data_IF_675623750705
#
_entry.id   IF_675623750705
#
_cell.length_a   1.000
_cell.length_b   1.000
_cell.length_c   1.000
_cell.angle_alpha   90.00
_cell.angle_beta   90.00
_cell.angle_gamma   90.00
#
_symmetry.space_group_name_H-M   'P 1'
#
loop_
_entity.id
_entity.type
_entity.pdbx_description
1 polymer ?
#
# COMPACT_ATOMS: atom_id res chain seq x y z
N UNK A 1 7.06 -17.99 6.70
CA UNK A 1 7.85 -17.09 5.96
C UNK A 1 9.15 -17.76 7.08
N UNK A 2 9.83 -18.96 6.51
CA UNK A 2 10.99 -19.05 7.45
C UNK A 2 12.31 -18.41 6.54
N UNK A 3 12.25 -17.58 7.45
CA UNK A 3 13.50 -16.85 6.63
C UNK A 3 15.32 -17.33 7.28
N UNK A 4 16.13 -17.61 6.42
CA UNK A 4 17.31 -17.55 6.52
C UNK A 4 17.98 -16.88 6.83
N UNK A 5 17.59 -15.82 7.84
CA UNK A 5 18.54 -14.69 8.25
C UNK A 5 20.41 -15.11 8.19
N UNK A 6 20.59 -15.27 7.06
CA UNK A 6 21.84 -14.49 6.19
C UNK A 6 21.46 -12.86 6.55
N UNK A 7 22.49 -12.37 7.68
CA UNK A 7 22.55 -10.77 7.94
C UNK A 7 23.17 -10.38 6.69
N UNK A 8 21.63 -9.97 6.39
CA UNK A 8 21.85 -8.98 4.67
C UNK A 8 22.31 -7.83 5.48
N UNK A 9 23.43 -7.05 5.16
CA UNK A 9 23.55 -5.82 5.53
C UNK A 9 22.44 -4.63 4.46
N UNK A 10 21.90 -3.95 5.46
CA UNK A 10 21.18 -2.75 4.56
C UNK A 10 22.19 -2.10 3.61
N UNK A 11 22.54 -2.19 2.81
CA UNK A 11 23.11 -1.43 1.56
C UNK A 11 21.93 -0.22 1.46
N UNK A 12 21.72 0.80 1.75
CA UNK A 12 21.14 1.58 1.45
C UNK A 12 19.58 1.85 1.29
N UNK A 13 19.29 1.36 2.99
CA UNK A 13 17.77 1.61 3.62
C UNK A 13 17.27 0.73 2.43
N UNK A 14 17.36 -0.09 1.63
CA UNK A 14 16.24 -1.37 1.11
C UNK A 14 16.40 -2.50 1.56
N UNK A 15 15.01 -3.41 1.86
CA UNK A 15 15.32 -4.68 2.16
C UNK A 15 14.61 -5.84 1.52
N UNK A 16 15.65 -6.96 1.32
CA UNK A 16 15.60 -7.79 0.84
C UNK A 16 14.49 -8.91 1.72
N UNK A 17 13.59 -9.13 0.91
CA UNK A 17 12.74 -9.91 1.63
C UNK A 17 12.74 -11.16 1.32
N UNK A 18 14.06 -11.76 0.83
CA UNK A 18 14.15 -13.52 0.15
C UNK A 18 13.53 -14.43 -0.79
N UNK A 19 13.44 -15.02 -1.25
CA UNK A 19 12.59 -15.67 -2.17
C UNK A 19 11.61 -16.63 -1.44
N UNK A 20 10.70 -16.95 -2.39
CA UNK A 20 8.99 -17.60 -1.97
C UNK A 20 9.47 -19.07 -1.44
N UNK A 21 8.75 -19.21 -0.01
CA UNK A 21 8.73 -20.96 0.37
C UNK A 21 8.06 -21.79 -0.30
N UNK A 22 8.20 -23.17 -0.26
CA UNK A 22 8.13 -23.78 -0.79
C UNK A 22 6.17 -23.94 -0.96
N UNK A 23 6.08 -24.68 -2.85
CA UNK A 23 4.40 -24.21 -2.71
C UNK A 23 3.99 -22.98 -3.05
N UNK A 24 4.48 -21.89 -2.91
CA UNK A 24 4.63 -20.44 -3.14
C UNK A 24 5.14 -19.73 -4.51
N UNK A 25 3.80 -19.21 -5.39
CA UNK A 25 4.64 -18.41 -6.79
C UNK A 25 4.16 -17.31 -6.22
N UNK A 26 5.31 -16.64 -7.33
CA UNK A 26 5.26 -14.98 -6.69
C UNK A 26 5.67 -14.40 -8.43
N UNK A 27 5.12 -13.20 -8.33
CA UNK A 27 5.13 -12.61 -9.68
C UNK A 27 5.29 -11.29 -9.57
N UNK A 28 6.32 -10.67 -10.06
CA UNK A 28 6.47 -9.16 -10.33
C UNK A 28 5.62 -8.72 -11.62
N UNK A 29 4.47 -7.82 -11.30
CA UNK A 29 3.89 -7.55 -12.35
C UNK A 29 3.30 -6.28 -12.53
N UNK A 30 3.04 -5.80 -13.61
CA UNK A 30 2.77 -4.35 -14.10
C UNK A 30 1.02 -4.32 -14.02
N UNK A 31 0.30 -3.14 -14.26
CA UNK A 31 -1.08 -3.07 -13.85
C UNK A 31 -1.89 -3.36 -15.12
N UNK A 32 -1.24 -3.99 -15.89
CA UNK A 32 -1.86 -5.15 -17.04
C UNK A 32 -1.53 -6.97 -16.83
N UNK A 33 -0.77 -6.88 -15.61
CA UNK A 33 -0.34 -8.07 -15.42
C UNK A 33 0.68 -8.72 -16.09
N UNK A 34 1.32 -8.36 -16.83
CA UNK A 34 2.05 -8.55 -17.30
C UNK A 34 3.41 -8.66 -16.71
N UNK A 35 4.30 -9.68 -16.32
CA UNK A 35 5.45 -10.28 -15.66
C UNK A 35 6.72 -9.35 -16.39
N UNK A 36 7.14 -8.72 -14.87
CA UNK A 36 7.96 -7.70 -15.58
C UNK A 36 9.80 -8.01 -15.35
N UNK A 37 10.91 -7.80 -15.61
CA UNK A 37 12.44 -8.31 -16.41
C UNK A 37 13.11 -7.61 -14.61
N UNK A 38 13.81 -8.55 -14.40
CA UNK A 38 14.79 -8.18 -13.01
C UNK A 38 15.24 -6.65 -13.19
N UNK A 39 15.60 -6.46 -12.12
CA UNK A 39 15.48 -5.19 -11.73
C UNK A 39 14.96 -3.42 -11.75
N UNK A 40 13.01 -4.46 -12.68
CA UNK A 40 12.07 -3.55 -13.04
C UNK A 40 11.26 -3.21 -11.64
N UNK A 41 10.47 -2.47 -11.18
CA UNK A 41 9.68 -2.32 -10.18
C UNK A 41 8.51 -2.83 -10.67
N UNK A 42 7.50 -3.86 -9.31
CA UNK A 42 6.53 -3.97 -9.91
C UNK A 42 5.09 -4.21 -8.40
N UNK A 43 3.75 -4.78 -8.81
CA UNK A 43 3.28 -5.19 -7.82
C UNK A 43 3.53 -6.63 -7.77
N UNK A 44 3.50 -7.00 -6.48
CA UNK A 44 4.01 -8.36 -5.77
C UNK A 44 2.70 -9.32 -5.64
N UNK A 45 2.89 -10.10 -6.69
CA UNK A 45 1.60 -10.78 -6.37
C UNK A 45 1.95 -12.11 -6.42
N UNK A 46 0.90 -13.29 -4.98
CA UNK A 46 1.38 -14.27 -4.62
C UNK A 46 0.09 -15.30 -5.48
N UNK A 47 0.69 -16.39 -5.45
CA UNK A 47 0.15 -17.76 -5.52
C UNK A 47 0.64 -18.74 -5.31
N UNK A 48 0.11 -20.03 -5.37
CA UNK A 48 0.21 -21.56 -4.76
C UNK A 48 -0.75 -21.71 -3.75
N UNK A 49 -0.36 -23.05 -2.83
CA UNK A 49 -0.83 -23.71 -2.03
C UNK A 49 -1.62 -22.83 -0.94
N UNK A 50 -0.29 -22.10 -0.31
CA UNK A 50 -0.83 -21.38 0.74
C UNK A 50 -2.02 -20.15 0.90
N UNK A 51 -2.73 -19.55 -0.46
CA UNK A 51 -3.56 -18.61 -0.74
C UNK A 51 -4.41 -18.54 0.18
N UNK A 52 -5.39 -18.11 0.91
CA UNK A 52 -6.78 -17.62 1.53
C UNK A 52 -7.77 -18.03 0.99
N UNK A 53 -8.73 -18.17 0.96
CA UNK A 53 -10.21 -18.25 0.29
C UNK A 53 -10.99 -17.13 -0.13
N UNK A 54 -10.24 -15.88 0.94
CA UNK A 54 -10.61 -14.87 1.00
C UNK A 54 -10.62 -14.13 2.33
N UNK A 55 -11.42 -13.09 2.20
CA UNK A 55 -11.34 -12.06 3.53
C UNK A 55 -12.98 -12.67 4.32
N UNK A 56 -13.22 -12.89 5.05
CA UNK A 56 -14.32 -13.20 5.81
C UNK A 56 -15.52 -12.11 5.94
N UNK A 57 -16.67 -12.78 5.56
CA UNK A 57 -18.02 -11.62 5.22
C UNK A 57 -17.27 -10.16 4.36
N UNK A 58 -16.52 -10.51 3.24
CA UNK A 58 -15.98 -9.36 2.89
C UNK A 58 -15.72 -9.84 1.03
N UNK A 59 -16.92 -10.10 0.43
CA UNK A 59 -16.94 -10.68 -1.00
C UNK A 59 -16.24 -10.06 -2.29
N UNK A 60 -16.72 -8.52 -1.91
CA UNK A 60 -16.09 -7.13 -2.76
C UNK A 60 -14.66 -7.43 -2.40
N UNK A 61 -14.09 -6.77 -1.40
CA UNK A 61 -12.68 -7.05 -0.90
C UNK A 61 -12.14 -8.21 -1.89
N UNK A 62 -12.38 -9.61 -1.35
CA UNK A 62 -12.23 -10.70 -1.84
C UNK A 62 -12.15 -10.59 -2.83
N UNK A 63 -13.04 -10.32 -3.93
CA UNK A 63 -12.81 -10.48 -5.94
C UNK A 63 -11.88 -9.42 -6.34
N UNK A 64 -11.62 -7.99 -5.70
CA UNK A 64 -10.50 -6.85 -5.37
C UNK A 64 -9.00 -7.58 -5.33
N UNK A 65 -8.88 -7.88 -4.48
CA UNK A 65 -7.46 -8.70 -3.93
C UNK A 65 -6.97 -10.31 -4.46
N UNK A 66 -8.32 -10.73 -4.64
CA UNK A 66 -8.04 -12.23 -5.02
C UNK A 66 -8.46 -12.27 -6.84
N UNK A 67 -7.27 -12.04 -7.77
CA UNK A 67 -7.37 -12.33 -9.13
C UNK A 67 -7.66 -13.30 -9.76
N UNK A 68 -8.05 -13.47 -10.91
CA UNK A 68 -7.39 -15.03 -11.82
C UNK A 68 -6.27 -14.76 -12.05
N UNK A 69 -5.54 -15.82 -12.24
CA UNK A 69 -4.10 -15.96 -12.64
C UNK A 69 -3.78 -16.40 -14.13
N UNK A 70 -3.54 -15.52 -14.30
CA UNK A 70 -3.38 -15.46 -16.00
C UNK A 70 -1.73 -16.28 -16.58
N UNK A 71 -1.12 -17.02 -15.33
CA UNK A 71 0.13 -17.59 -15.18
C UNK A 71 -0.72 -19.49 -14.66
N UNK A 72 -1.74 -19.66 -14.70
CA UNK A 72 -1.99 -20.83 -14.44
C UNK A 72 -1.90 -21.65 -15.20
N UNK A 73 -1.27 -23.17 -14.73
CA UNK A 73 -0.97 -24.16 -15.24
C UNK A 73 -1.42 -25.57 -14.83
N UNK A 74 -2.49 -26.44 -15.20
CA UNK A 74 -3.43 -27.22 -14.47
C UNK A 74 -2.50 -28.52 -14.24
N UNK A 75 -1.32 -28.55 -14.81
CA UNK A 75 -0.48 -29.53 -14.86
C UNK A 75 0.66 -29.18 -13.54
N UNK A 76 0.62 -28.23 -13.50
CA UNK A 76 1.72 -27.87 -12.25
C UNK A 76 0.88 -27.96 -10.99
N UNK A 77 1.47 -28.76 -9.88
CA UNK A 77 0.49 -28.40 -9.20
C UNK A 77 0.86 -28.01 -7.84
N UNK A 78 1.96 -27.15 -8.23
CA UNK A 78 2.20 -25.65 -7.00
C UNK A 78 1.33 -24.74 -8.02
N UNK A 79 0.80 -24.70 -8.94
CA UNK A 79 0.00 -23.75 -9.83
C UNK A 79 -1.29 -23.42 -8.88
N UNK A 80 -1.33 -22.21 -8.93
CA UNK A 80 -3.13 -21.88 -8.39
C UNK A 80 -4.00 -21.22 -9.42
N UNK A 81 -5.50 -20.79 -9.53
CA UNK A 81 -6.27 -20.87 -10.20
C UNK A 81 -6.09 -18.68 -10.12
N UNK A 82 -5.42 -18.60 -9.15
CA UNK A 82 -5.89 -17.49 -8.35
C UNK A 82 -4.56 -16.39 -7.85
N UNK A 83 -4.23 -15.15 -7.84
CA UNK A 83 -3.23 -14.88 -7.32
C UNK A 83 -3.52 -13.73 -6.26
N UNK A 84 -3.00 -13.55 -4.88
CA UNK A 84 -3.25 -12.22 -4.24
C UNK A 84 -2.73 -11.61 -4.55
N UNK A 85 -3.00 -9.94 -4.87
CA UNK A 85 -2.69 -8.90 -5.44
C UNK A 85 -2.07 -8.19 -3.67
N UNK A 86 -1.03 -8.00 -3.58
CA UNK A 86 -0.48 -7.86 -2.09
C UNK A 86 -0.44 -6.36 -2.09
N UNK A 87 -0.50 -5.50 -2.73
CA UNK A 87 0.05 -4.02 -2.93
C UNK A 87 1.40 -3.50 -2.60
N UNK A 88 2.16 -4.72 -2.70
CA UNK A 88 3.38 -4.19 -2.11
C UNK A 88 4.40 -3.85 -3.58
N UNK A 89 5.12 -2.89 -3.24
CA UNK A 89 5.91 -2.61 -5.00
C UNK A 89 7.19 -3.14 -4.63
N UNK A 90 7.76 -4.13 -5.57
CA UNK A 90 9.22 -4.86 -5.34
C UNK A 90 9.52 -4.90 -7.01
N UNK A 91 10.96 -5.67 -6.61
CA UNK A 91 11.49 -5.87 -8.02
C UNK A 91 12.35 -7.07 -7.61
N UNK A 92 12.56 -8.06 -8.42
CA UNK A 92 13.97 -9.32 -8.33
C UNK A 92 15.12 -8.71 -8.56
N UNK A 93 16.46 -8.92 -7.93
CA UNK A 93 17.18 -9.09 -7.40
C UNK A 93 18.08 -9.84 -8.89
N UNK A 94 19.48 -10.05 -9.09
CA UNK A 94 20.04 -10.88 -10.01
C UNK A 94 20.01 -12.09 -9.63
N UNK A 95 20.42 -12.21 -7.95
CA UNK A 95 20.27 -13.30 -7.16
C UNK A 95 18.98 -13.98 -7.41
N UNK A 96 17.96 -13.73 -7.49
CA UNK A 96 16.72 -14.15 -7.62
C UNK A 96 15.97 -14.00 -6.42
N UNK A 97 16.68 -13.19 -5.30
CA UNK A 97 15.67 -12.16 -4.19
C UNK A 97 15.04 -11.50 -4.65
N UNK A 98 14.00 -11.30 -3.64
CA UNK A 98 12.76 -10.23 -4.13
C UNK A 98 13.71 -8.92 -2.92
N UNK A 99 13.56 -7.74 -3.63
CA UNK A 99 13.94 -6.16 -2.69
C UNK A 99 12.31 -5.50 -2.31
N UNK A 100 12.16 -5.53 -1.57
CA UNK A 100 10.82 -4.68 -1.20
C UNK A 100 11.22 -3.04 -1.26
N UNK A 101 10.21 -1.90 -1.89
CA UNK A 101 10.60 -0.87 -2.49
C UNK A 101 9.41 -0.25 -1.68
N UNK A 102 8.79 -0.55 -1.03
CA UNK A 102 7.59 0.25 -0.74
C UNK A 102 5.65 -0.14 -0.61
N UNK A 103 4.89 -0.06 -0.52
CA UNK A 103 3.69 -0.14 -0.61
C UNK A 103 3.06 0.98 -2.40
N UNK A 104 2.53 0.61 -3.14
CA UNK A 104 1.27 0.93 -4.00
C UNK A 104 -0.04 1.86 -3.26
N UNK A 105 -0.67 0.88 -2.18
CA UNK A 105 -1.48 1.47 -1.88
C UNK A 105 -0.73 2.21 -0.93
N UNK A 106 -1.59 3.52 -0.11
CA UNK A 106 -0.81 4.39 0.61
C UNK A 106 -0.94 3.76 2.15
N UNK A 107 -1.18 2.42 2.28
CA UNK A 107 -1.04 1.82 3.69
C UNK A 107 -0.30 1.73 4.04
N UNK A 108 0.01 2.35 5.72
CA UNK A 108 1.54 2.17 6.20
C UNK A 108 1.75 1.88 7.66
N UNK A 109 2.49 1.17 7.91
CA UNK A 109 3.06 0.87 9.39
C UNK A 109 3.44 1.92 10.36
N UNK A 110 2.68 1.61 11.16
CA UNK A 110 3.21 2.88 12.70
C UNK A 110 3.15 1.99 13.77
N UNK A 111 4.32 1.94 14.41
CA UNK A 111 4.93 0.96 15.77
C UNK A 111 4.11 -0.12 15.87
N UNK A 112 4.14 -0.82 14.76
CA UNK A 112 3.73 -2.28 14.20
C UNK A 112 2.43 -2.26 14.15
N UNK A 113 1.43 -1.56 13.87
CA UNK A 113 -0.23 -1.38 13.19
C UNK A 113 -0.19 -1.26 11.99
N UNK A 114 -0.90 -2.18 11.23
CA UNK A 114 -0.97 -1.68 9.72
C UNK A 114 -2.10 -0.81 9.74
N UNK A 115 -2.07 0.41 9.47
CA UNK A 115 -2.95 1.77 8.81
C UNK A 115 -3.44 1.56 7.71
N UNK A 116 -4.63 1.51 7.33
CA UNK A 116 -5.04 1.70 6.02
C UNK A 116 -5.36 3.25 5.80
N UNK A 117 -5.04 4.18 5.74
CA UNK A 117 -5.06 5.86 5.46
C UNK A 117 -6.38 6.23 5.16
N UNK A 118 -7.28 5.35 3.72
CA UNK A 118 -8.57 5.44 3.44
C UNK A 118 -9.63 5.18 4.17
N UNK A 119 -9.48 4.58 5.27
CA UNK A 119 -10.69 3.99 6.40
C UNK A 119 -10.72 4.86 7.23
N UNK A 120 -9.21 5.82 7.76
CA UNK A 120 -9.44 7.35 8.42
C UNK A 120 -10.00 8.37 7.63
N UNK A 121 -9.76 8.01 6.31
CA UNK A 121 -10.30 9.34 5.53
C UNK A 121 -11.67 8.86 5.36
N UNK A 122 -12.05 7.84 5.27
CA UNK A 122 -13.53 7.69 5.51
C UNK A 122 -14.72 7.86 6.60
N UNK A 123 -13.81 7.50 8.32
CA UNK A 123 -14.13 7.74 8.70
C UNK A 123 -14.38 9.16 9.23
N UNK A 124 -13.22 10.23 8.71
CA UNK A 124 -13.49 11.53 9.05
C UNK A 124 -14.75 12.13 8.13
N UNK A 125 -14.88 11.46 7.12
CA UNK A 125 -16.01 12.10 6.16
C UNK A 125 -17.06 11.42 6.05
N UNK A 126 -17.28 10.92 7.26
CA UNK A 126 -18.58 10.61 7.77
C UNK A 126 -19.07 11.52 9.37
N UNK A 127 -18.20 12.26 9.03
CA UNK A 127 -18.72 13.63 9.95
C UNK A 127 -19.23 15.01 9.42
N UNK A 128 -20.48 15.16 10.17
CA UNK A 128 -21.54 16.04 9.66
C UNK A 128 -20.79 17.50 9.09
N UNK A 129 -19.45 17.81 9.67
CA UNK A 129 -18.97 18.95 9.58
C UNK A 129 -18.10 18.52 8.76
N UNK A 130 -17.35 17.93 8.08
CA UNK A 130 -16.28 17.57 7.34
C UNK A 130 -16.02 16.86 5.67
N UNK A 131 -15.94 17.78 4.92
CA UNK A 131 -16.46 17.81 3.55
C UNK A 131 -15.52 17.03 3.17
N UNK A 132 -14.20 17.42 3.06
CA UNK A 132 -12.93 16.81 2.28
C UNK A 132 -12.28 15.88 3.78
N UNK A 133 -11.19 15.13 3.72
CA UNK A 133 -10.20 14.48 4.38
C UNK A 133 -8.87 13.72 3.55
N UNK A 134 -8.12 14.54 3.99
CA UNK A 134 -6.96 13.48 3.37
C UNK A 134 -6.26 13.10 5.07
N UNK A 135 -5.47 11.96 4.66
CA UNK A 135 -4.73 11.60 5.67
C UNK A 135 -3.35 11.44 5.41
N UNK A 136 -2.01 11.64 6.01
CA UNK A 136 -0.75 11.18 5.66
C UNK A 136 0.08 10.77 6.52
N UNK A 137 1.10 9.93 6.44
CA UNK A 137 2.16 9.85 7.50
C UNK A 137 3.44 10.46 7.20
N UNK A 138 3.46 11.45 8.50
CA UNK A 138 4.40 12.18 8.27
C UNK A 138 5.95 11.30 8.92
N UNK A 139 7.00 11.68 8.37
CA UNK A 139 8.07 11.33 9.34
C UNK A 139 8.84 12.13 10.00
N UNK A 140 9.04 12.47 11.12
CA UNK A 140 9.40 13.60 12.17
C UNK A 140 11.28 13.42 11.97
N UNK A 141 11.83 14.46 12.21
CA UNK A 141 13.26 14.38 12.53
C UNK A 141 14.01 13.57 12.92
N UNK A 142 12.94 13.08 14.11
CA UNK A 142 13.78 11.82 15.08
C UNK A 142 13.56 10.62 14.34
N UNK A 143 12.98 10.29 13.24
CA UNK A 143 12.46 9.47 12.49
C UNK A 143 11.35 8.53 12.65
N UNK A 144 10.44 9.43 13.59
CA UNK A 144 8.75 8.58 14.12
C UNK A 144 8.29 9.37 13.35
N UNK A 145 7.23 7.76 12.63
CA UNK A 145 6.25 8.11 11.94
C UNK A 145 4.78 9.02 13.09
N UNK A 146 4.22 9.77 12.34
CA UNK A 146 2.98 9.69 12.79
C UNK A 146 1.56 10.04 11.35
N UNK A 147 0.52 10.07 12.16
CA UNK A 147 -0.37 10.43 11.06
C UNK A 147 -1.10 11.93 11.38
N UNK A 148 -1.67 12.51 10.21
CA UNK A 148 -1.89 14.04 9.74
C UNK A 148 -2.98 13.51 9.42
N UNK A 149 -4.04 14.40 9.77
CA UNK A 149 -5.50 14.42 9.22
C UNK A 149 -5.62 15.96 8.40
N UNK A 150 -6.08 16.08 7.51
CA UNK A 150 -6.26 17.50 6.73
C UNK A 150 -7.77 17.00 6.38
N UNK A 151 -8.30 18.74 6.75
CA UNK A 151 -9.96 18.31 6.79
C UNK A 151 -10.68 19.73 6.14
N UNK A 152 -11.44 19.44 5.12
CA UNK A 152 -12.20 20.91 4.93
C UNK A 152 -13.43 20.91 5.53
N UNK A 153 -13.90 21.92 6.07
CA UNK A 153 -15.38 22.00 6.48
C UNK A 153 -15.95 23.41 5.91
N UNK A 154 -17.79 23.51 5.89
CA UNK A 154 -18.60 24.59 5.61
C UNK A 154 -17.97 25.62 5.58
N UNK A 155 -17.83 26.41 4.88
CA UNK A 155 -17.05 28.07 5.47
C UNK A 155 -18.59 28.80 6.49
N UNK A 156 -19.69 28.28 6.58
CA UNK A 156 -20.70 28.69 7.01
C UNK A 156 -20.46 28.41 8.53
N UNK A 157 -19.85 28.02 9.12
CA UNK A 157 -18.82 27.22 10.18
C UNK A 157 -17.57 28.18 11.11
N UNK A 158 -17.01 28.98 9.92
CA UNK A 158 -15.91 29.51 9.86
C UNK A 158 -16.36 31.09 10.89
N UNK A 159 -17.11 31.92 10.58
CA UNK A 159 -17.34 33.33 10.85
C UNK A 159 -17.36 33.25 12.38
N UNK A 160 -16.80 32.21 13.35
CA UNK A 160 -17.37 32.13 14.67
C UNK A 160 -15.84 32.76 15.38
N UNK A 161 -14.94 32.07 14.76
CA UNK A 161 -13.62 31.91 15.32
C UNK A 161 -12.23 32.70 14.64
N UNK A 162 -12.34 33.41 14.61
CA UNK A 162 -10.53 34.36 14.34
C UNK A 162 -10.45 34.20 13.08
N UNK A 163 -9.87 35.95 12.31
CA UNK A 163 -8.86 35.99 12.07
C UNK A 163 -8.11 35.56 11.44
N UNK A 164 -7.67 34.61 10.10
CA UNK A 164 -6.10 34.88 10.09
C UNK A 164 -5.83 33.99 8.28
N UNK A 165 -6.04 34.99 7.31
CA UNK A 165 -5.90 34.73 5.71
C UNK A 165 -4.61 34.02 5.31
N UNK A 166 -3.47 34.41 6.06
CA UNK A 166 -2.41 33.71 5.66
C UNK A 166 -2.35 31.57 5.69
N UNK A 167 -3.27 31.22 6.92
CA UNK A 167 -3.79 29.93 7.28
C UNK A 167 -4.63 29.24 5.99
N UNK A 168 -5.59 29.93 5.63
CA UNK A 168 -6.33 29.36 4.56
C UNK A 168 -5.97 28.95 3.29
N UNK A 169 -5.36 30.05 2.66
CA UNK A 169 -4.84 29.61 1.35
C UNK A 169 -3.28 28.96 1.14
N UNK A 170 -2.64 28.66 2.55
CA UNK A 170 -1.82 27.70 2.62
C UNK A 170 -2.28 26.18 2.89
N UNK A 171 -3.24 26.36 3.18
CA UNK A 171 -4.67 24.68 3.38
C UNK A 171 -4.42 24.36 2.25
N UNK A 172 -5.31 25.25 1.00
CA UNK A 172 -5.91 24.96 -0.25
C UNK A 172 -5.15 24.45 -0.86
N UNK A 173 -4.24 24.95 -1.56
CA UNK A 173 -2.49 24.82 -2.04
C UNK A 173 -1.91 23.64 -1.85
N UNK A 174 -2.00 22.99 -0.59
CA UNK A 174 -1.30 22.14 0.15
C UNK A 174 -2.13 20.77 -0.14
N UNK A 175 -3.85 21.39 -0.01
CA UNK A 175 -4.26 20.09 -0.04
C UNK A 175 -4.41 19.22 -1.91
N UNK A 176 -4.75 20.75 -2.31
CA UNK A 176 -4.34 20.49 -4.22
C UNK A 176 -3.13 19.90 -4.47
N UNK A 177 -1.97 20.15 -3.86
CA UNK A 177 -0.76 19.74 -4.19
C UNK A 177 -0.59 18.02 -3.92
N UNK A 178 -1.22 17.66 -2.64
CA UNK A 178 -1.17 16.45 -1.95
C UNK A 178 -2.33 15.45 -2.88
N UNK A 179 -3.35 16.07 -3.50
CA UNK A 179 -4.37 15.54 -4.54
C UNK A 179 -3.53 14.91 -5.96
N UNK A 180 -3.16 16.35 -6.49
CA UNK A 180 -2.43 15.90 -7.23
C UNK A 180 -0.91 14.89 -7.52
N UNK A 181 -0.78 14.91 -6.19
CA UNK A 181 0.31 14.24 -6.12
C UNK A 181 0.09 12.83 -6.05
N UNK A 182 -1.74 12.44 -5.57
CA UNK A 182 -1.89 10.82 -5.33
C UNK A 182 -2.70 10.53 -6.50
N UNK A 183 -2.53 10.94 -7.57
CA UNK A 183 -3.12 10.30 -8.76
C UNK A 183 -2.63 10.52 -10.29
#
# INVERSE_FOLDING_TARGET
>A
TTYSLSILREKNGVSSIGKPISNTQVHVLDSSLRPLPIGVAGELHIGGAGLARGYLNNPELTAEKFISNPFYDKNNPNSSERLYKTGDLVRYLPDGNLEFLGRIDHQVKIRGFRIELGEIEHQLLNHDDVNDAVVVALISDAGDKRLVAYVTHDEAVMLAEEDNDEGQALRHDFIDSVKASLG
#
